data_IF_404281007768
#
_entry.id   IF_404281007768
#
_cell.length_a   1.000
_cell.length_b   1.000
_cell.length_c   1.000
_cell.angle_alpha   90.00
_cell.angle_beta   90.00
_cell.angle_gamma   90.00
#
_symmetry.space_group_name_H-M   'P 1'
#
loop_
_entity.id
_entity.type
_entity.pdbx_description
1 polymer ?
#
# COMPACT_ATOMS: atom_id res chain seq x y z
N UNK A 1 -31.91 3.89 -75.46
CA UNK A 1 -30.48 3.07 -74.74
C UNK A 1 -31.26 3.02 -73.20
N UNK A 2 -31.25 1.01 -73.01
CA UNK A 2 -31.40 0.13 -72.42
C UNK A 2 -31.33 0.25 -70.82
N UNK A 3 -32.86 0.00 -70.56
CA UNK A 3 -32.96 0.15 -69.16
C UNK A 3 -32.52 -1.30 -68.51
N UNK A 4 -32.67 -1.93 -67.41
CA UNK A 4 -33.32 -3.02 -66.77
C UNK A 4 -31.65 -3.59 -65.03
N UNK A 5 -32.54 -3.97 -64.52
CA UNK A 5 -32.17 -5.06 -63.76
C UNK A 5 -32.61 -4.41 -62.29
N UNK A 6 -34.18 -5.03 -62.20
CA UNK A 6 -34.35 -6.61 -61.90
C UNK A 6 -34.11 -6.90 -60.97
N UNK A 7 -34.56 -6.93 -59.30
CA UNK A 7 -34.26 -7.33 -58.13
C UNK A 7 -35.51 -7.96 -58.01
N UNK A 8 -35.42 -9.44 -58.19
CA UNK A 8 -36.08 -10.31 -57.76
C UNK A 8 -35.47 -11.99 -57.63
N UNK A 9 -35.55 -12.63 -56.47
CA UNK A 9 -35.24 -13.99 -56.99
C UNK A 9 -34.09 -14.77 -57.19
N UNK A 10 -33.41 -15.72 -56.47
CA UNK A 10 -32.80 -16.98 -55.85
C UNK A 10 -33.00 -17.10 -54.87
N UNK A 11 -33.80 -18.03 -54.46
CA UNK A 11 -33.59 -18.73 -52.82
C UNK A 11 -32.41 -20.31 -52.65
N UNK A 12 -31.92 -20.57 -51.62
CA UNK A 12 -30.87 -21.78 -51.26
C UNK A 12 -29.69 -21.32 -51.93
N UNK A 13 -28.60 -21.82 -50.91
CA UNK A 13 -27.62 -22.65 -50.74
C UNK A 13 -27.37 -22.63 -49.40
N UNK A 14 -27.98 -22.99 -48.29
CA UNK A 14 -27.72 -23.57 -47.52
C UNK A 14 -26.43 -24.63 -47.55
N UNK A 15 -25.55 -24.44 -47.01
CA UNK A 15 -24.35 -25.77 -47.02
C UNK A 15 -23.34 -24.82 -47.10
N UNK A 16 -22.00 -25.46 -45.70
CA UNK A 16 -20.46 -25.30 -45.84
C UNK A 16 -20.37 -24.16 -45.09
N UNK A 17 -20.14 -24.07 -43.40
CA UNK A 17 -19.14 -23.33 -42.96
C UNK A 17 -19.25 -24.25 -41.87
N UNK A 18 -18.75 -25.87 -42.42
CA UNK A 18 -18.32 -26.45 -40.92
C UNK A 18 -16.50 -25.72 -40.60
N UNK A 19 -16.74 -25.97 -39.07
CA UNK A 19 -15.68 -25.84 -37.99
C UNK A 19 -14.17 -25.37 -38.57
N UNK A 20 -13.62 -24.46 -38.78
CA UNK A 20 -11.83 -23.79 -38.42
C UNK A 20 -12.23 -23.21 -37.50
N UNK A 21 -11.40 -24.19 -36.24
CA UNK A 21 -11.44 -23.97 -34.65
C UNK A 21 -10.69 -22.55 -34.10
N UNK A 22 -11.05 -22.01 -33.75
CA UNK A 22 -10.13 -20.93 -32.76
C UNK A 22 -9.18 -21.81 -32.05
N UNK A 23 -7.99 -21.51 -32.12
CA UNK A 23 -7.16 -21.72 -31.52
C UNK A 23 -7.08 -21.42 -29.71
N UNK A 24 -7.40 -22.59 -28.98
CA UNK A 24 -7.31 -22.41 -27.81
C UNK A 24 -6.38 -21.67 -27.21
N UNK A 25 -6.30 -20.31 -26.63
CA UNK A 25 -4.83 -20.34 -25.88
C UNK A 25 -5.36 -21.00 -24.23
N UNK A 26 -4.03 -22.12 -24.78
CA UNK A 26 -3.62 -22.95 -23.66
C UNK A 26 -2.76 -22.14 -22.29
N UNK A 27 -4.05 -21.47 -21.80
CA UNK A 27 -3.76 -21.37 -20.61
C UNK A 27 -2.46 -22.47 -19.66
N UNK A 28 -1.98 -22.78 -18.87
CA UNK A 28 -1.74 -23.36 -18.13
C UNK A 28 -2.40 -24.34 -17.82
N UNK A 29 -2.45 -26.06 -17.55
CA UNK A 29 -3.22 -26.57 -16.65
C UNK A 29 -3.11 -26.22 -15.47
N UNK A 30 -3.90 -25.48 -14.31
CA UNK A 30 -3.95 -25.64 -13.46
C UNK A 30 -4.34 -23.67 -12.99
N UNK A 31 -5.17 -23.25 -12.61
CA UNK A 31 -5.46 -22.16 -11.91
C UNK A 31 -4.17 -21.69 -10.93
N UNK A 32 -4.33 -20.73 -10.70
CA UNK A 32 -3.28 -20.34 -9.29
C UNK A 32 -3.15 -21.54 -8.36
N UNK A 33 -2.54 -21.78 -7.49
CA UNK A 33 -2.52 -22.59 -6.24
C UNK A 33 -3.71 -22.34 -5.45
N UNK A 34 -4.24 -22.96 -4.74
CA UNK A 34 -5.46 -22.30 -3.87
C UNK A 34 -4.31 -21.51 -2.67
N UNK A 35 -4.75 -20.23 -2.68
CA UNK A 35 -4.01 -19.35 -1.71
C UNK A 35 -4.17 -20.49 -0.23
N UNK A 36 -2.93 -21.01 0.45
CA UNK A 36 -3.21 -21.31 1.76
C UNK A 36 -3.41 -20.11 2.94
N UNK A 37 -4.55 -20.81 3.29
CA UNK A 37 -4.65 -19.11 4.80
C UNK A 37 -3.94 -19.48 5.64
N UNK A 38 -2.53 -18.79 5.25
CA UNK A 38 -1.49 -18.24 6.53
C UNK A 38 -1.92 -17.56 7.51
N UNK A 39 -2.07 -17.84 8.86
CA UNK A 39 -2.18 -16.81 9.72
C UNK A 39 -1.53 -15.67 9.66
N UNK A 40 -2.11 -14.61 9.68
CA UNK A 40 -1.48 -13.52 9.50
C UNK A 40 -0.65 -13.10 10.82
N UNK A 41 -0.87 -13.51 11.86
CA UNK A 41 -0.07 -13.96 13.16
C UNK A 41 1.39 -14.35 12.96
N UNK A 42 1.77 -15.03 11.99
CA UNK A 42 2.96 -15.96 11.80
C UNK A 42 4.27 -14.68 11.33
N UNK A 43 3.57 -14.10 10.38
CA UNK A 43 4.41 -12.76 9.98
C UNK A 43 4.39 -11.74 10.20
N UNK A 44 3.79 -11.35 11.54
CA UNK A 44 3.71 -10.22 11.93
C UNK A 44 4.30 -10.10 12.86
N UNK A 45 5.04 -10.87 13.54
CA UNK A 45 5.71 -10.81 15.00
C UNK A 45 5.13 -11.06 15.92
N UNK A 46 5.64 -11.21 17.38
CA UNK A 46 5.40 -11.29 18.86
C UNK A 46 4.48 -10.08 19.19
N UNK A 47 4.75 -8.88 18.85
CA UNK A 47 3.70 -7.84 19.24
C UNK A 47 2.52 -7.72 18.87
N UNK A 48 2.31 -8.43 17.81
CA UNK A 48 1.02 -8.99 17.82
C UNK A 48 -0.29 -9.84 18.79
N UNK A 49 0.86 -10.83 18.97
CA UNK A 49 0.04 -12.57 20.05
C UNK A 49 0.11 -11.61 21.23
N UNK A 50 1.49 -11.30 21.78
CA UNK A 50 1.95 -11.03 22.90
C UNK A 50 1.57 -9.83 23.36
N UNK A 51 0.41 -8.84 24.03
CA UNK A 51 0.44 -7.63 24.95
C UNK A 51 2.44 -7.09 25.37
N UNK A 52 2.13 -8.44 26.55
CA UNK A 52 3.59 -7.81 26.98
C UNK A 52 5.22 -7.05 25.88
N UNK A 53 5.11 -7.73 24.98
CA UNK A 53 5.66 -7.19 24.50
C UNK A 53 5.58 -6.19 23.28
N UNK A 54 4.22 -5.44 22.86
CA UNK A 54 4.06 -4.54 22.39
C UNK A 54 4.29 -3.56 23.49
N UNK A 55 4.90 -3.50 24.66
CA UNK A 55 5.28 -2.39 26.03
C UNK A 55 6.79 -2.75 26.03
N UNK A 56 6.89 -3.03 25.72
CA UNK A 56 8.84 -3.96 25.60
C UNK A 56 9.95 -2.90 25.27
N UNK A 57 10.86 -2.47 25.60
CA UNK A 57 11.72 -0.95 25.28
C UNK A 57 12.43 -2.23 24.17
N UNK A 58 13.16 -1.22 23.49
CA UNK A 58 13.82 -1.44 22.42
C UNK A 58 13.43 -2.42 21.18
N UNK A 59 12.06 -1.83 21.08
CA UNK A 59 11.31 -2.32 20.18
C UNK A 59 11.71 -1.89 18.30
N UNK A 60 12.03 -2.31 17.21
CA UNK A 60 12.37 -1.77 15.86
C UNK A 60 11.58 -0.61 15.44
N UNK A 61 12.15 0.23 15.61
CA UNK A 61 11.77 1.67 15.00
C UNK A 61 11.01 1.83 13.65
N UNK A 62 11.94 1.38 13.09
CA UNK A 62 11.43 1.41 11.44
C UNK A 62 10.16 0.72 10.99
N UNK A 63 10.43 -0.53 11.68
CA UNK A 63 9.14 -1.34 11.72
C UNK A 63 8.00 -1.35 12.72
N UNK A 64 8.23 -0.50 13.64
CA UNK A 64 7.11 0.31 14.77
C UNK A 64 6.22 1.68 13.64
N UNK A 65 7.40 2.89 12.73
CA UNK A 65 6.87 3.46 11.79
C UNK A 65 6.32 3.30 10.84
N UNK A 66 6.39 2.06 9.83
CA UNK A 66 5.50 1.30 8.98
C UNK A 66 4.31 0.88 9.69
N UNK A 67 4.06 0.27 10.31
CA UNK A 67 3.02 -0.30 10.78
C UNK A 67 2.12 1.06 11.54
N UNK A 68 2.44 1.67 12.33
CA UNK A 68 1.73 3.24 12.99
C UNK A 68 1.77 4.02 12.05
N UNK A 69 2.45 4.74 11.46
CA UNK A 69 2.71 5.72 10.52
C UNK A 69 2.42 5.72 9.04
N UNK A 70 2.99 4.31 9.07
CA UNK A 70 3.25 4.43 7.19
C UNK A 70 2.15 4.75 6.52
N UNK A 71 0.70 4.46 6.56
CA UNK A 71 -0.58 4.45 6.26
C UNK A 71 -0.84 6.21 5.45
N UNK A 72 -0.01 6.72 6.11
CA UNK A 72 -0.11 8.26 5.71
C UNK A 72 1.22 8.81 5.59
N UNK A 73 2.43 8.32 6.23
CA UNK A 73 3.62 9.05 6.05
C UNK A 73 4.72 8.33 4.62
N UNK A 74 4.39 7.11 4.42
CA UNK A 74 4.84 6.32 3.19
C UNK A 74 4.46 7.35 2.20
N UNK A 75 5.64 7.15 0.97
CA UNK A 75 5.37 7.79 -0.79
C UNK A 75 4.00 7.76 -1.11
N UNK A 76 3.38 8.49 -0.91
CA UNK A 76 2.52 8.97 -1.94
C UNK A 76 0.88 9.30 -0.64
N UNK A 77 1.34 8.96 0.64
CA UNK A 77 0.41 8.90 1.46
C UNK A 77 0.25 10.51 2.13
N UNK A 78 -1.26 10.65 2.62
CA UNK A 78 -1.80 11.82 2.75
C UNK A 78 -1.18 12.73 3.58
N UNK A 79 -0.14 12.48 4.54
CA UNK A 79 0.48 12.98 5.66
C UNK A 79 1.78 13.28 5.05
N UNK A 80 2.64 12.81 4.14
CA UNK A 80 3.73 13.21 3.45
C UNK A 80 3.49 14.39 2.12
N UNK A 81 2.09 13.89 1.64
CA UNK A 81 1.71 15.00 0.37
C UNK A 81 1.37 16.57 1.03
N UNK A 82 0.68 16.26 2.26
CA UNK A 82 0.68 17.44 2.97
C UNK A 82 1.89 18.02 3.75
N UNK A 83 3.31 17.53 3.78
CA UNK A 83 4.55 17.55 3.93
C UNK A 83 5.20 18.32 3.41
N UNK A 84 4.67 18.13 1.95
CA UNK A 84 5.42 18.43 0.63
C UNK A 84 4.64 20.28 0.41
N UNK A 85 3.64 20.22 0.19
CA UNK A 85 3.35 22.13 0.82
C UNK A 85 3.88 22.48 1.72
N UNK A 86 3.97 21.90 2.50
CA UNK A 86 4.75 22.94 4.36
C UNK A 86 6.39 23.19 4.36
N UNK A 87 6.65 21.91 4.09
CA UNK A 87 8.31 21.68 4.38
C UNK A 87 9.13 21.49 2.98
N UNK A 88 8.80 21.29 1.98
CA UNK A 88 9.20 20.92 0.31
C UNK A 88 9.38 19.49 0.16
N UNK A 89 9.36 19.13 -0.94
CA UNK A 89 9.56 17.87 -1.37
C UNK A 89 10.47 16.74 -0.45
N UNK A 90 11.80 17.66 -0.63
CA UNK A 90 12.87 16.79 0.07
C UNK A 90 12.83 16.97 1.58
N UNK A 91 12.01 17.12 2.01
CA UNK A 91 11.78 17.26 3.64
C UNK A 91 10.11 16.62 4.04
N UNK A 92 9.50 16.05 2.98
CA UNK A 92 8.48 15.53 3.47
C UNK A 92 7.92 13.98 3.76
N UNK A 93 8.63 13.30 3.14
CA UNK A 93 9.14 11.61 3.96
C UNK A 93 9.86 11.58 4.97
N UNK A 94 8.97 11.83 6.11
CA UNK A 94 9.66 11.35 7.19
C UNK A 94 10.98 10.63 7.66
N UNK A 95 10.63 9.49 7.25
CA UNK A 95 12.44 8.76 6.88
C UNK A 95 13.86 9.07 6.46
N UNK A 96 12.88 9.40 5.30
CA UNK A 96 14.42 10.45 3.99
C UNK A 96 14.83 11.60 4.59
N UNK A 97 14.34 12.20 5.15
CA UNK A 97 14.35 13.92 5.82
C UNK A 97 15.91 13.89 6.27
N UNK A 98 16.34 14.62 4.87
CA UNK A 98 17.43 15.67 5.97
C UNK A 98 18.03 15.25 6.83
N UNK A 99 18.87 15.28 7.92
CA UNK A 99 19.47 15.22 9.09
C UNK A 99 18.20 15.16 10.52
N UNK A 100 17.19 13.99 9.84
CA UNK A 100 15.87 13.65 10.77
C UNK A 100 15.57 14.32 11.18
N UNK A 101 14.41 13.82 11.82
CA UNK A 101 13.34 14.40 12.76
C UNK A 101 13.60 14.77 14.21
N UNK A 102 13.41 15.66 14.84
CA UNK A 102 13.92 16.05 15.89
C UNK A 102 12.94 14.93 17.26
N UNK A 103 12.92 14.03 17.91
CA UNK A 103 12.25 12.96 18.48
C UNK A 103 11.25 13.79 19.58
N UNK A 104 11.75 15.04 19.88
CA UNK A 104 10.83 15.52 20.77
C UNK A 104 10.05 16.52 19.93
N UNK A 105 9.91 16.43 18.43
CA UNK A 105 8.78 17.26 17.30
C UNK A 105 7.99 16.01 16.94
N UNK A 106 8.55 14.36 16.67
CA UNK A 106 7.43 13.30 16.77
C UNK A 106 6.50 12.93 17.76
N UNK A 107 7.19 13.21 19.31
CA UNK A 107 6.51 12.66 20.37
C UNK A 107 5.45 13.99 20.27
N UNK A 108 5.77 15.21 19.99
CA UNK A 108 4.41 16.02 20.50
C UNK A 108 3.53 16.12 19.16
N UNK A 109 3.97 15.74 17.79
CA UNK A 109 3.06 15.68 16.86
C UNK A 109 2.11 14.51 17.29
N UNK A 110 2.58 13.43 17.43
CA UNK A 110 1.94 12.27 17.77
C UNK A 110 1.02 11.97 19.07
N UNK A 111 1.46 12.91 19.89
CA UNK A 111 0.49 13.03 21.10
C UNK A 111 -0.51 14.11 21.33
N UNK A 112 -0.20 15.63 20.54
CA UNK A 112 -1.05 16.68 21.01
C UNK A 112 -1.97 16.50 18.80
N UNK A 113 -1.00 15.52 17.81
CA UNK A 113 -1.39 16.16 16.42
C UNK A 113 -0.86 17.00 15.48
N UNK A 114 -1.34 17.00 14.18
CA UNK A 114 -0.43 18.54 14.06
C UNK A 114 -1.22 18.87 12.82
N UNK A 115 -1.89 19.44 12.41
CA UNK A 115 -2.86 20.07 11.48
C UNK A 115 -3.63 19.08 11.12
N UNK A 116 -3.78 18.58 9.95
CA UNK A 116 -5.01 17.01 9.43
C UNK A 116 -4.30 16.20 10.21
N UNK A 117 -3.09 15.86 10.73
CA UNK A 117 -2.60 14.91 11.39
C UNK A 117 -3.45 14.18 12.97
N UNK A 118 -4.16 13.77 13.04
CA UNK A 118 -5.12 13.29 14.78
C UNK A 118 -4.05 13.21 15.80
N UNK A 119 -3.93 13.49 17.14
CA UNK A 119 -3.79 13.16 18.02
C UNK A 119 -3.82 11.42 18.06
N UNK A 120 -2.65 10.55 18.48
CA UNK A 120 -2.87 9.02 18.52
C UNK A 120 -2.45 9.29 19.98
N UNK A 121 -3.53 8.16 20.60
CA UNK A 121 -3.60 7.33 22.27
C UNK A 121 -2.17 6.45 22.44
N UNK A 122 -2.30 6.40 23.46
CA UNK A 122 -1.49 5.19 24.20
C UNK A 122 -1.81 3.64 24.14
N UNK A 123 -3.40 3.81 23.96
CA UNK A 123 -3.52 2.79 23.36
C UNK A 123 -2.94 2.27 21.54
N UNK A 124 -3.38 3.25 20.94
CA UNK A 124 -3.01 3.07 19.50
C UNK A 124 -1.63 3.04 19.15
N UNK A 125 -0.64 4.02 20.23
CA UNK A 125 1.17 4.11 19.86
C UNK A 125 1.26 3.81 21.71
N UNK A 126 1.76 2.96 22.04
CA UNK A 126 2.57 2.75 23.59
C UNK A 126 3.59 3.98 23.71
N UNK A 127 3.87 3.82 24.50
CA UNK A 127 5.25 5.16 24.99
C UNK A 127 6.32 4.53 24.11
N UNK A 128 6.88 3.16 24.47
CA UNK A 128 7.57 2.29 23.90
C UNK A 128 7.65 1.99 22.59
N UNK A 129 6.55 1.70 21.89
CA UNK A 129 6.72 1.90 20.44
C UNK A 129 7.00 3.47 19.82
N UNK A 130 6.24 4.18 20.68
CA UNK A 130 6.62 5.80 20.14
C UNK A 130 8.37 6.06 20.55
N UNK A 131 8.92 5.56 21.31
CA UNK A 131 10.21 5.71 21.76
C UNK A 131 10.74 5.44 20.83
N UNK A 132 10.81 4.25 19.64
CA UNK A 132 11.35 3.57 19.08
C UNK A 132 11.44 4.40 17.90
N UNK A 133 10.46 4.39 17.54
CA UNK A 133 9.76 5.62 16.52
C UNK A 133 10.30 6.88 16.65
N UNK A 134 10.46 7.51 16.98
CA UNK A 134 10.96 9.01 17.96
C UNK A 134 12.82 8.88 17.58
N UNK A 135 13.53 7.85 17.76
CA UNK A 135 14.83 7.59 17.55
C UNK A 135 14.63 7.51 16.41
N UNK A 136 14.16 6.53 15.78
CA UNK A 136 14.31 6.04 14.13
C UNK A 136 14.38 7.63 13.35
N UNK A 137 13.52 7.87 13.28
CA UNK A 137 13.11 9.00 12.57
C UNK A 137 14.20 10.19 13.11
N UNK A 138 14.82 10.25 13.92
CA UNK A 138 15.84 11.21 13.97
C UNK A 138 17.78 11.22 13.89
N UNK A 139 17.43 9.99 13.60
CA UNK A 139 18.46 9.33 12.30
C UNK A 139 18.53 10.00 11.04
N UNK A 140 19.31 10.32 10.38
CA UNK A 140 19.15 10.70 8.80
C UNK A 140 19.76 8.97 8.16
N UNK A 141 18.40 8.80 7.39
CA UNK A 141 18.32 7.56 6.47
C UNK A 141 18.59 7.88 5.01
N UNK A 142 18.62 9.14 4.59
CA UNK A 142 18.77 9.37 3.35
C UNK A 142 19.59 8.24 2.35
N UNK A 143 19.89 8.32 1.34
CA UNK A 143 20.44 7.49 0.75
C UNK A 143 21.87 7.79 0.23
#
# INVERSE_FOLDING_TARGET
>A
MKPAFTVLAACMLLAACSADGEPAVGGPEGGPPPMEFRPMEAEQGADVTDPASRVAVGQDGERMFNRRCGVCHLGGGMGTNLLTGRVGPENALLAQRPGGVPSALTMAAVRNGLGAMPPLSRVEVTDAELDAIAAYLSEDHAP
#
